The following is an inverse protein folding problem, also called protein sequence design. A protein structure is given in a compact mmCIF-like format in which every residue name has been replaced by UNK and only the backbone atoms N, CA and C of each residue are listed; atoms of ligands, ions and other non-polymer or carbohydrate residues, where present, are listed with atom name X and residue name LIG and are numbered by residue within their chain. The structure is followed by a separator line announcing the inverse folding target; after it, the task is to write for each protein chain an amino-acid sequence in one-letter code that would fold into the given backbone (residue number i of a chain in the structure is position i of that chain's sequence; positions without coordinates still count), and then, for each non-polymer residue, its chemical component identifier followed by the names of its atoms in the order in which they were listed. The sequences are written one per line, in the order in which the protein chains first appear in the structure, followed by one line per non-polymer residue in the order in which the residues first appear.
data_IF_241364760555
#
_entry.id   IF_241364760555
#
_cell.length_a   1.000
_cell.length_b   1.000
_cell.length_c   1.000
_cell.angle_alpha   90.00
_cell.angle_beta   90.00
_cell.angle_gamma   90.00
#
_symmetry.space_group_name_H-M   'P 1'
#
loop_
_entity.id
_entity.type
_entity.pdbx_description
1 polymer ?
#
# COMPACT_ATOMS: atom_id res chain seq x y z
N UNK A 1 0.93 -0.10 8.46
CA UNK A 1 1.02 -1.44 7.34
C UNK A 1 1.07 -0.95 6.39
N UNK A 2 1.65 -2.01 5.43
CA UNK A 2 2.35 -2.47 4.23
C UNK A 2 1.74 -2.87 3.84
N UNK A 3 1.02 -2.26 1.91
CA UNK A 3 0.56 -3.56 1.41
C UNK A 3 1.68 -3.41 -0.46
N UNK A 4 2.14 -4.53 -0.27
CA UNK A 4 3.03 -4.86 -1.47
C UNK A 4 2.19 -4.99 -3.19
N UNK A 5 2.65 -4.32 -3.96
CA UNK A 5 1.77 -4.13 -5.15
C UNK A 5 2.34 -5.58 -6.33
N UNK A 6 1.43 -5.87 -6.96
CA UNK A 6 2.68 -6.35 -8.62
C UNK A 6 2.72 -5.07 -9.02
N UNK A 7 4.34 -5.53 -9.89
CA UNK A 7 4.83 -4.85 -10.88
C UNK A 7 4.03 -4.51 -12.31
N UNK A 8 3.50 -5.70 -12.55
CA UNK A 8 3.11 -6.17 -14.20
C UNK A 8 2.06 -5.41 -14.33
N UNK A 9 2.06 -4.59 -15.74
CA UNK A 9 0.47 -3.80 -15.82
C UNK A 9 -0.58 -4.66 -16.33
N UNK A 10 -0.76 -5.83 -16.29
CA UNK A 10 -1.93 -6.78 -16.08
C UNK A 10 -2.62 -6.60 -14.86
N UNK A 11 -1.66 -6.41 -14.10
CA UNK A 11 -2.58 -6.21 -12.01
C UNK A 11 -2.93 -4.59 -12.19
N UNK A 12 -3.10 -3.72 -12.88
CA UNK A 12 -3.45 -2.33 -12.82
C UNK A 12 -4.75 -2.24 -11.60
N UNK A 13 -6.16 -3.24 -12.06
CA UNK A 13 -6.76 -3.50 -10.90
C UNK A 13 -6.68 -3.50 -9.73
N UNK A 14 -5.55 -4.43 -8.77
CA UNK A 14 -5.42 -4.95 -7.78
C UNK A 14 -4.41 -3.60 -7.41
N UNK A 15 -3.63 -3.01 -8.28
CA UNK A 15 -2.61 -1.71 -8.06
C UNK A 15 -3.65 -0.65 -7.56
N UNK A 16 -4.73 -0.11 -8.25
CA UNK A 16 -5.83 0.68 -7.78
C UNK A 16 -6.46 0.52 -6.54
N UNK A 17 -6.95 -0.55 -6.51
CA UNK A 17 -7.16 -0.98 -4.96
C UNK A 17 -6.69 -0.51 -3.49
N UNK A 18 -5.05 -1.03 -3.99
CA UNK A 18 -4.28 -1.03 -2.68
C UNK A 18 -3.75 0.17 -2.49
N UNK A 19 -3.31 0.89 -3.60
CA UNK A 19 -3.68 2.20 -3.43
C UNK A 19 -4.25 3.23 -3.04
N UNK A 20 -5.87 2.88 -3.31
CA UNK A 20 -6.89 3.48 -2.47
C UNK A 20 -7.51 2.95 -1.21
N UNK A 21 -6.44 2.40 -0.73
CA UNK A 21 -6.49 2.00 0.55
C UNK A 21 -5.50 2.07 1.62
N UNK A 22 -4.12 3.05 0.41
CA UNK A 22 -3.17 3.45 1.67
C UNK A 22 -3.25 5.22 1.47
N UNK A 23 -2.37 5.69 2.22
CA UNK A 23 -2.66 7.46 2.69
C UNK A 23 -1.25 7.96 1.38
N UNK A 24 0.13 6.71 1.30
CA UNK A 24 1.30 7.42 0.77
C UNK A 24 2.03 6.23 -0.51
N UNK A 25 2.94 6.29 -1.28
CA UNK A 25 3.61 5.27 -1.92
C UNK A 25 4.60 5.26 -1.43
N UNK A 26 5.58 4.54 -1.77
CA UNK A 26 7.15 4.36 -2.23
C UNK A 26 7.23 3.59 -3.47
N UNK A 27 7.99 4.13 -4.18
CA UNK A 27 8.46 4.47 -5.64
C UNK A 27 9.86 3.63 -5.44
N UNK A 28 9.93 2.43 -5.55
CA UNK A 28 10.56 1.17 -5.58
C UNK A 28 11.28 1.38 -6.92
N UNK A 29 12.63 1.81 -7.26
CA UNK A 29 13.60 1.78 -8.79
C UNK A 29 14.74 1.13 -8.38
N UNK A 30 14.81 0.23 -9.22
CA UNK A 30 15.95 -0.71 -9.34
C UNK A 30 17.12 0.59 -9.92
N UNK A 31 18.33 0.44 -9.35
CA UNK A 31 19.04 2.07 -9.41
C UNK A 31 19.89 1.43 -10.66
N UNK A 32 20.19 -0.29 -11.30
CA UNK A 32 21.03 -0.65 -12.10
C UNK A 32 19.79 -0.78 -13.44
N UNK A 33 18.94 -0.13 -13.50
CA UNK A 33 18.24 -0.46 -14.74
C UNK A 33 17.53 0.84 -14.79
N UNK A 34 17.19 1.52 -13.34
CA UNK A 34 16.64 3.11 -14.06
C UNK A 34 14.82 2.68 -14.05
N UNK A 35 14.27 3.95 -14.66
CA UNK A 35 12.59 3.89 -14.65
C UNK A 35 11.94 3.04 -15.80
N UNK A 36 11.53 2.20 -15.39
CA UNK A 36 10.89 1.31 -16.59
C UNK A 36 9.20 1.37 -16.95
N UNK A 37 8.63 1.05 -17.84
CA UNK A 37 7.45 1.66 -17.72
C UNK A 37 6.10 1.09 -17.24
N UNK A 38 6.75 0.14 -16.61
CA UNK A 38 5.31 0.00 -15.29
C UNK A 38 5.82 0.39 -14.91
N UNK A 39 6.81 0.40 -14.01
CA UNK A 39 6.73 1.48 -12.63
C UNK A 39 6.07 3.22 -13.25
N UNK A 40 6.29 3.33 -14.56
CA UNK A 40 5.61 4.82 -14.78
C UNK A 40 4.15 4.82 -14.91
N UNK A 41 3.31 3.99 -15.49
CA UNK A 41 2.22 3.22 -15.34
C UNK A 41 1.43 3.05 -13.73
N UNK A 42 2.01 2.75 -12.78
CA UNK A 42 1.65 2.51 -11.35
C UNK A 42 1.87 3.79 -10.66
N UNK A 43 3.39 4.26 -11.14
CA UNK A 43 3.25 6.10 -9.90
C UNK A 43 2.23 6.89 -10.82
N UNK A 44 1.84 6.84 -11.65
CA UNK A 44 0.99 8.01 -11.85
C UNK A 44 -0.37 7.49 -11.33
N UNK A 45 -0.52 6.14 -11.14
CA UNK A 45 -1.83 5.84 -10.63
C UNK A 45 -1.87 6.47 -8.93
N UNK A 46 -0.54 6.77 -8.61
CA UNK A 46 -0.90 6.93 -7.05
C UNK A 46 -0.25 8.57 -7.10
N UNK A 47 0.00 9.25 -8.10
CA UNK A 47 0.01 10.97 -8.45
C UNK A 47 -1.96 11.07 -8.67
N UNK A 48 -2.26 10.34 -9.50
CA UNK A 48 -3.56 11.14 -9.66
C UNK A 48 -4.86 11.46 -8.33
N UNK A 49 -4.86 10.46 -7.64
CA UNK A 49 -5.28 10.01 -6.48
C UNK A 49 -4.20 11.01 -5.21
N UNK A 50 -3.45 11.75 -5.68
CA UNK A 50 -2.77 12.72 -4.40
C UNK A 50 -1.76 11.91 -3.61
N UNK A 51 -1.15 11.09 -3.63
CA UNK A 51 -0.89 9.73 -2.74
C UNK A 51 0.52 11.09 -2.76
N UNK A 52 1.32 10.97 -1.60
CA UNK A 52 2.73 11.37 -1.14
C UNK A 52 3.51 10.45 -1.70
N UNK A 53 4.35 10.48 -2.57
CA UNK A 53 5.28 9.45 -2.70
C UNK A 53 6.92 9.52 -2.26
N UNK A 54 7.65 8.34 -2.07
CA UNK A 54 8.93 8.95 -1.47
C UNK A 54 9.78 7.94 -2.58
N UNK A 55 10.74 8.69 -3.79
CA UNK A 55 11.48 7.69 -3.69
C UNK A 55 12.21 6.70 -3.30
N UNK A 56 12.59 5.48 -3.69
CA UNK A 56 13.90 4.75 -3.48
C UNK A 56 14.36 3.60 -4.21
N UNK A 57 15.78 4.26 -4.03
CA UNK A 57 16.89 3.35 -5.31
C UNK A 57 17.46 2.51 -4.25
N UNK A 58 16.70 1.08 -5.07
CA UNK A 58 17.25 -0.32 -4.57
C UNK A 58 18.37 -0.57 -5.38
N UNK A 59 18.93 -1.49 -4.70
CA UNK A 59 19.66 -2.66 -5.02
C UNK A 59 21.48 -1.73 -5.45
N UNK A 60 21.74 -0.98 -4.59
CA UNK A 60 22.97 -0.26 -4.40
C UNK A 60 23.91 -0.46 -3.99
N UNK A 61 23.53 -2.35 -3.70
CA UNK A 61 24.83 -3.26 -3.35
C UNK A 61 25.90 -4.00 -4.44
N UNK A 62 24.72 -3.51 -5.79
CA UNK A 62 25.82 -4.14 -7.00
C UNK A 62 26.31 -2.78 -7.65
N UNK A 63 27.31 -3.57 -8.81
CA UNK A 63 28.82 -2.82 -8.91
C UNK A 63 27.84 -1.64 -10.06
N UNK A 64 26.67 -2.08 -11.21
CA UNK A 64 26.23 -1.31 -11.95
C UNK A 64 25.00 -0.02 -11.46
N UNK A 65 24.77 -0.25 -9.99
CA UNK A 65 23.59 1.20 -9.59
C UNK A 65 24.51 2.28 -9.98
N UNK A 66 23.90 3.04 -10.59
CA UNK A 66 24.04 4.63 -10.54
C UNK A 66 22.85 5.51 -10.14
N UNK A 67 23.19 5.61 -9.25
CA UNK A 67 22.16 6.67 -8.28
C UNK A 67 21.94 8.14 -8.88
N UNK A 68 22.82 8.70 -9.27
CA UNK A 68 22.76 10.18 -10.15
C UNK A 68 21.70 9.98 -11.22
N UNK A 69 22.19 9.24 -12.15
CA UNK A 69 21.55 8.48 -13.24
C UNK A 69 20.18 8.44 -12.85
N UNK A 70 19.61 7.61 -12.17
CA UNK A 70 18.66 7.18 -11.70
C UNK A 70 17.33 8.02 -11.14
N UNK A 71 18.02 9.00 -10.16
CA UNK A 71 17.06 10.30 -9.85
C UNK A 71 16.93 11.57 -10.59
N UNK A 72 18.16 11.48 -12.34
CA UNK A 72 17.83 12.30 -12.89
C UNK A 72 16.79 11.72 -13.68
N UNK A 73 16.51 10.33 -14.02
CA UNK A 73 15.45 9.73 -14.94
C UNK A 73 14.19 10.36 -14.11
N UNK A 74 14.05 9.87 -12.50
CA UNK A 74 12.88 10.02 -11.90
C UNK A 74 12.39 11.76 -12.06
N UNK A 75 13.30 12.23 -12.39
CA UNK A 75 12.70 13.43 -12.12
C UNK A 75 12.50 13.76 -13.88
N UNK A 76 12.90 13.72 -14.75
CA UNK A 76 12.51 14.06 -16.19
C UNK A 76 11.59 13.39 -16.49
N UNK A 77 11.35 11.62 -16.21
CA UNK A 77 9.99 11.00 -16.52
C UNK A 77 9.00 11.00 -15.85
N UNK A 78 8.98 10.84 -14.22
CA UNK A 78 7.72 11.04 -13.41
C UNK A 78 7.64 12.11 -12.58
N UNK A 79 8.47 13.10 -12.88
CA UNK A 79 8.12 14.37 -12.17
C UNK A 79 8.23 14.81 -10.86
N UNK A 80 8.76 13.52 -10.29
CA UNK A 80 9.38 13.95 -8.62
C UNK A 80 10.55 14.56 -7.99
N UNK A 81 10.44 15.14 -7.09
CA UNK A 81 11.60 15.63 -6.90
C UNK A 81 12.52 14.73 -5.93
N UNK A 82 14.09 14.39 -6.32
CA UNK A 82 14.47 13.51 -5.80
C UNK A 82 15.75 13.85 -4.96
N UNK A 83 15.43 14.98 -4.27
CA UNK A 83 16.67 15.56 -3.23
C UNK A 83 16.43 14.38 -2.34
N UNK A 84 15.08 14.32 -1.50
CA UNK A 84 15.20 13.48 -0.16
C UNK A 84 14.72 11.36 -0.83
N UNK A 85 15.26 11.25 -2.08
CA UNK A 85 15.27 10.08 -2.49
C UNK A 85 16.27 8.79 -1.53
N UNK A 86 15.36 7.58 -0.97
CA UNK A 86 16.84 7.09 -0.16
C UNK A 86 17.00 5.88 -0.69
N UNK A 87 18.70 5.53 -0.62
CA UNK A 87 18.99 4.62 -1.66
C UNK A 87 19.05 3.39 -0.34
N UNK A 88 18.77 1.86 -0.73
CA UNK A 88 18.71 1.29 -0.18
C UNK A 88 19.46 0.01 -0.79
N UNK A 89 19.32 -1.41 -0.27
CA UNK A 89 19.53 -2.87 -0.47
C UNK A 89 18.46 -3.67 0.23
N UNK A 90 17.70 -3.76 -0.49
CA UNK A 90 16.69 -4.93 0.31
C UNK A 90 17.57 -6.45 -0.01
N UNK A 91 18.63 -6.79 -0.10
CA UNK A 91 19.77 -7.54 0.30
C UNK A 91 20.21 -7.66 1.20
N UNK A 92 21.13 -6.44 1.66
CA UNK A 92 21.93 -6.29 2.62
C UNK A 92 21.31 -5.85 3.98
N UNK A 93 19.95 -5.13 3.65
CA UNK A 93 19.47 -4.42 4.40
C UNK A 93 19.93 -2.56 5.13
N UNK A 94 20.64 -2.23 4.16
CA UNK A 94 21.39 -1.17 4.13
C UNK A 94 20.21 -0.36 3.34
N UNK A 95 20.15 0.82 4.72
CA UNK A 95 19.11 2.21 4.10
C UNK A 95 17.32 1.46 4.20
N UNK A 96 17.45 0.38 5.36
CA UNK A 96 15.74 0.36 5.42
C UNK A 96 15.11 0.86 6.42
N UNK A 97 16.58 1.21 7.36
CA UNK A 97 15.53 1.99 8.92
C UNK A 97 14.96 3.68 8.25
N UNK A 98 15.91 4.40 7.56
CA UNK A 98 15.64 5.02 6.65
C UNK A 98 14.54 5.27 6.14
N UNK A 99 13.76 4.52 5.27
CA UNK A 99 13.52 3.84 4.23
C UNK A 99 11.68 3.78 5.70
N UNK A 100 11.63 3.53 6.89
CA UNK A 100 10.97 2.97 7.64
C UNK A 100 10.86 4.93 8.50
N UNK A 101 11.81 5.23 8.80
CA UNK A 101 11.90 6.45 9.36
C UNK A 101 10.77 7.40 8.86
N UNK A 102 11.15 7.39 7.09
CA UNK A 102 10.78 8.21 5.68
C UNK A 102 9.33 8.04 5.96
N UNK A 103 8.73 7.04 6.01
CA UNK A 103 7.43 6.41 6.26
C UNK A 103 6.74 7.22 7.10
N UNK A 104 7.01 7.08 8.71
CA UNK A 104 6.75 8.12 9.94
C UNK A 104 6.43 9.34 9.58
N UNK A 105 7.29 9.82 9.15
CA UNK A 105 7.99 11.32 9.08
C UNK A 105 6.82 12.33 8.40
N UNK A 106 7.14 11.63 6.65
CA UNK A 106 6.35 11.90 5.36
C UNK A 106 5.41 11.55 5.21
N UNK A 107 4.68 10.32 5.58
CA UNK A 107 3.41 9.96 4.99
C UNK A 107 2.61 9.92 6.18
N UNK A 108 1.12 10.73 5.46
CA UNK A 108 0.05 11.12 6.64
C UNK A 108 -0.01 9.98 6.88
N UNK A 109 -0.28 10.41 8.65
CA UNK A 109 -1.90 9.16 9.46
C UNK A 109 -2.86 9.09 8.27
N UNK A 110 -2.96 7.40 8.95
CA UNK A 110 -4.70 7.26 8.29
C UNK A 110 -5.34 8.57 8.78
N UNK A 111 -6.72 8.92 8.23
CA UNK A 111 -7.79 9.52 8.81
C UNK A 111 -8.62 9.06 8.93
N UNK A 112 -9.70 9.05 9.85
CA UNK A 112 -10.96 8.69 10.65
C UNK A 112 -11.57 8.72 11.81
N UNK A 113 -12.99 8.71 11.46
CA UNK A 113 -14.13 8.95 12.60
C UNK A 113 -14.29 7.66 13.66
N UNK A 114 -13.67 7.52 14.72
CA UNK A 114 -14.34 6.38 15.43
C UNK A 114 -15.59 5.97 16.09
N UNK A 115 -16.12 7.42 15.75
CA UNK A 115 -17.62 7.46 16.80
C UNK A 115 -19.07 7.51 15.42
N UNK A 116 -18.45 7.66 14.24
CA UNK A 116 -19.39 7.41 13.08
C UNK A 116 -19.59 6.40 12.15
N UNK A 117 -20.56 6.21 11.05
CA UNK A 117 -20.79 4.51 11.26
C UNK A 117 -20.17 3.90 10.38
N UNK A 118 -19.66 2.77 10.55
CA UNK A 118 -19.22 1.75 9.73
C UNK A 118 -18.71 2.17 8.41
N UNK A 119 -17.86 2.78 7.97
CA UNK A 119 -17.69 2.49 6.81
C UNK A 119 -16.18 2.13 6.30
N UNK A 120 -16.41 0.73 5.49
CA UNK A 120 -15.15 0.15 4.89
C UNK A 120 -14.65 -0.11 3.44
N UNK A 121 -13.75 0.15 3.00
CA UNK A 121 -13.34 -0.06 1.75
C UNK A 121 -13.08 -1.63 1.49
N UNK A 122 -12.91 -2.58 0.73
CA UNK A 122 -12.53 -3.66 0.65
C UNK A 122 -11.29 -4.03 -0.67
N UNK A 123 -10.32 -4.62 0.11
CA UNK A 123 -9.69 -4.27 -0.87
C UNK A 123 -9.52 -5.51 -1.73
N UNK A 124 -9.51 -7.11 -0.71
CA UNK A 124 -9.04 -8.14 -1.47
C UNK A 124 -10.35 -9.01 -1.34
N UNK A 125 -10.82 -10.01 -1.68
CA UNK A 125 -11.66 -11.11 -1.39
C UNK A 125 -11.04 -12.46 -1.71
N UNK A 126 -10.94 -13.04 -1.58
CA UNK A 126 -10.33 -14.77 -1.50
C UNK A 126 -11.65 -16.00 -0.48
N UNK A 127 -11.54 -17.28 -1.40
CA UNK A 127 -12.50 -18.32 -0.27
C UNK A 127 -11.63 -18.87 0.63
N UNK A 128 -11.61 -19.57 1.60
CA UNK A 128 -10.83 -20.15 2.37
C UNK A 128 -11.50 -20.99 2.90
N UNK A 129 -11.46 -22.29 2.40
CA UNK A 129 -12.30 -23.71 3.13
C UNK A 129 -12.62 -23.63 4.14
N UNK A 130 -12.18 -23.41 5.39
CA UNK A 130 -12.26 -23.32 6.75
C UNK A 130 -13.73 -21.92 6.97
N UNK A 131 -12.88 -20.90 6.62
CA UNK A 131 -13.92 -19.81 7.15
C UNK A 131 -14.74 -19.15 5.93
N UNK A 132 -14.83 -20.06 4.39
CA UNK A 132 -15.50 -19.42 3.62
C UNK A 132 -15.08 -17.98 2.82
N UNK A 133 -16.36 -16.60 2.88
CA UNK A 133 -15.52 -15.81 2.00
C UNK A 133 -14.47 -14.95 3.13
N UNK A 134 -13.44 -14.51 2.76
CA UNK A 134 -12.72 -13.69 3.63
C UNK A 134 -12.53 -12.60 3.13
N UNK A 135 -12.61 -11.53 3.27
CA UNK A 135 -12.51 -10.02 2.78
C UNK A 135 -11.56 -9.27 3.75
N UNK A 136 -10.58 -9.04 2.63
CA UNK A 136 -9.81 -7.68 3.76
C UNK A 136 -10.05 -6.89 3.23
N UNK A 137 -10.31 -5.71 4.70
CA UNK A 137 -10.93 -4.46 4.72
C UNK A 137 -9.98 -3.72 5.23
N UNK A 138 -10.03 -2.07 4.76
CA UNK A 138 -9.80 -0.80 5.46
C UNK A 138 -11.19 -0.44 6.37
N UNK A 139 -10.86 -0.39 7.66
CA UNK A 139 -12.15 0.85 8.25
C UNK A 139 -11.63 2.17 7.76
N UNK A 140 -12.55 3.22 7.33
CA UNK A 140 -12.20 4.07 7.35
C UNK A 140 -12.95 5.03 8.10
N UNK A 141 -14.14 4.55 8.25
CA UNK A 141 -14.89 4.98 10.04
C UNK A 141 -15.43 4.10 10.67
N UNK A 142 -15.89 4.27 11.67
CA UNK A 142 -16.45 3.65 12.95
C UNK A 142 -15.78 2.15 13.18
N UNK A 143 -16.33 1.24 13.66
CA UNK A 143 -15.83 -0.33 14.23
C UNK A 143 -16.47 -0.85 13.67
N UNK A 144 -15.83 -2.36 13.25
CA UNK A 144 -16.13 -3.54 12.65
C UNK A 144 -16.05 -4.44 13.83
N UNK A 145 -17.22 -5.03 14.40
CA UNK A 145 -17.18 -6.20 15.01
C UNK A 145 -17.74 -7.83 15.09
N UNK A 146 -17.58 -8.77 15.43
CA UNK A 146 -18.02 -9.99 15.27
C UNK A 146 -19.56 -10.03 15.57
N UNK A 147 -20.65 -10.56 14.89
CA UNK A 147 -21.87 -10.71 14.73
C UNK A 147 -22.58 -9.67 14.33
N UNK A 148 -21.80 -8.57 13.86
CA UNK A 148 -22.17 -7.00 12.94
C UNK A 148 -23.06 -7.58 11.72
N UNK A 149 -23.95 -6.96 11.62
CA UNK A 149 -24.41 -6.80 10.15
C UNK A 149 -24.26 -5.71 9.45
N UNK A 150 -23.98 -5.94 8.14
CA UNK A 150 -23.07 -5.32 7.42
C UNK A 150 -23.53 -5.10 6.04
N UNK A 151 -24.03 -4.06 5.40
CA UNK A 151 -24.25 -4.06 4.00
C UNK A 151 -23.36 -3.58 2.81
N UNK A 152 -23.27 -4.51 1.39
CA UNK A 152 -22.09 -4.14 0.41
C UNK A 152 -23.32 -3.16 -0.26
N UNK A 153 -22.41 -1.96 -0.69
CA UNK A 153 -22.99 -0.48 -1.12
C UNK A 153 -22.89 -0.79 -2.69
N UNK A 154 -22.32 -1.67 -2.72
CA UNK A 154 -22.49 -2.74 -4.55
C UNK A 154 -23.73 -3.07 -4.76
N UNK A 155 -24.31 -3.77 -4.05
CA UNK A 155 -25.53 -4.52 -4.36
C UNK A 155 -26.87 -4.37 -3.75
N UNK A 156 -26.52 -3.81 -2.39
CA UNK A 156 -27.76 -3.91 -1.21
C UNK A 156 -27.87 -4.68 -0.25
N UNK A 157 -26.76 -6.05 -0.68
CA UNK A 157 -26.72 -7.23 0.44
C UNK A 157 -26.44 -7.07 1.24
N UNK A 158 -27.41 -7.72 2.81
CA UNK A 158 -26.91 -7.91 4.08
C UNK A 158 -26.03 -9.27 4.48
N UNK A 159 -25.23 -9.08 5.56
CA UNK A 159 -23.90 -10.18 5.53
C UNK A 159 -24.10 -10.13 7.16
N UNK A 160 -23.75 -10.51 7.63
CA UNK A 160 -23.57 -11.11 9.28
C UNK A 160 -21.72 -10.99 9.34
N UNK A 161 -21.20 -11.03 9.85
CA UNK A 161 -19.81 -11.07 10.18
C UNK A 161 -19.78 -11.76 11.32
N UNK A 162 -19.28 -12.97 11.06
CA UNK A 162 -19.02 -14.16 11.75
C UNK A 162 -17.74 -14.67 12.53
N UNK A 163 -16.01 -13.66 11.91
CA UNK A 163 -15.26 -13.13 12.25
C UNK A 163 -14.69 -12.14 12.19
N UNK A 164 -13.93 -11.55 12.88
CA UNK A 164 -12.55 -10.37 12.53
C UNK A 164 -11.58 -10.90 13.08
N UNK A 165 -10.28 -10.41 12.23
CA UNK A 165 -9.07 -10.82 12.48
C UNK A 165 -8.06 -9.66 12.09
N UNK A 166 -6.74 -9.99 12.18
CA UNK A 166 -5.56 -9.08 11.43
C UNK A 166 -4.36 -10.17 10.97
N UNK A 167 -3.40 -9.69 10.19
CA UNK A 167 -2.70 -10.20 10.30
C UNK A 167 -1.31 -9.65 10.31
N UNK A 168 -0.59 -10.57 11.71
CA UNK A 168 0.72 -10.16 12.10
C UNK A 168 1.83 -11.29 12.19
N UNK A 169 2.60 -11.42 11.11
CA UNK A 169 1.84 -11.75 9.73
C UNK A 169 0.81 -13.07 9.55
N UNK A 170 0.81 -13.97 10.74
CA UNK A 170 -0.08 -15.04 10.63
C UNK A 170 -1.54 -14.04 11.20
N UNK A 171 -2.64 -15.08 10.68
CA UNK A 171 -4.08 -14.47 10.68
C UNK A 171 -4.25 -14.84 12.95
N UNK A 172 -4.70 -13.63 13.18
CA UNK A 172 -4.62 -13.25 14.54
C UNK A 172 -6.26 -12.97 14.64
N UNK A 173 -7.34 -13.66 15.36
CA UNK A 173 -8.65 -13.12 15.66
C UNK A 173 -8.34 -12.04 16.81
N UNK A 174 -9.74 -10.57 16.29
CA UNK A 174 -9.88 -9.63 17.79
C UNK A 174 -11.40 -9.73 17.83
N UNK A 175 -11.83 -8.91 18.43
CA UNK A 175 -12.84 -8.63 18.91
C UNK A 175 -13.76 -7.67 18.30
N UNK A 176 -12.72 -6.50 18.23
CA UNK A 176 -12.83 -5.15 17.19
C UNK A 176 -11.71 -4.58 15.95
N UNK A 177 -12.48 -4.05 14.63
CA UNK A 177 -11.33 -3.73 14.33
C UNK A 177 -12.03 -1.89 14.37
N UNK A 178 -11.17 -0.89 14.19
CA UNK A 178 -11.60 0.16 14.28
C UNK A 178 -10.58 1.59 12.83
N UNK A 179 -10.78 2.19 12.58
CA UNK A 179 -10.53 3.20 11.67
C UNK A 179 -9.53 3.89 12.48
#
# INVERSE_FOLDING_TARGET
NIIDTPGHVDFGYEVSRSLSACEGSLLIVDSTQGVEAQTLANVYQALDINHEVIPILNKIDLPASDLEKTKKEIEEVVGIETTNAIPCSGKTGEGIDDILEAIISKLPAPIGELNEKLKCLLVDSWYDSYLGVVILVRVINGKLKKNMKIKLMSNDQEYIIEKVGVFTPKPNDIEELSS
#
